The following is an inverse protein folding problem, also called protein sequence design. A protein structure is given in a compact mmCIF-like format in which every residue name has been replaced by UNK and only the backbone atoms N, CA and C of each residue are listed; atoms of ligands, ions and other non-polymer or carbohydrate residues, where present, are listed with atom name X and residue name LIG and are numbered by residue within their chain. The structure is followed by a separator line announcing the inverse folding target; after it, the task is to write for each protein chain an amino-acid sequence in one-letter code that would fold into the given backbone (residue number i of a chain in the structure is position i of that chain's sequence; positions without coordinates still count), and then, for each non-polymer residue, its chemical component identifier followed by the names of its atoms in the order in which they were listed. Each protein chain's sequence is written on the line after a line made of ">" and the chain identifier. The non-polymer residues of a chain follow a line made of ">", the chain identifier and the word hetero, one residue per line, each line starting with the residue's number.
data_IF_378046447448
#
_entry.id   IF_378046447448
#
_cell.length_a   1.000
_cell.length_b   1.000
_cell.length_c   1.000
_cell.angle_alpha   90.00
_cell.angle_beta   90.00
_cell.angle_gamma   90.00
#
_symmetry.space_group_name_H-M   'P 1'
#
loop_
_entity.id
_entity.type
_entity.pdbx_description
1 polymer ?
#
# COMPACT_ATOMS: atom_id res chain seq x y z
N UNK A 1 22.06 50.97 70.17
CA UNK A 1 20.35 51.47 69.70
C UNK A 1 20.52 52.60 68.44
N UNK A 2 20.06 51.50 67.31
CA UNK A 2 19.63 52.69 66.09
C UNK A 2 18.35 51.96 65.70
N UNK A 3 17.38 52.78 65.80
CA UNK A 3 16.00 52.94 65.62
C UNK A 3 15.64 53.10 64.60
N UNK A 4 15.16 52.08 63.45
CA UNK A 4 14.75 52.17 61.91
C UNK A 4 13.34 52.32 62.02
N UNK A 5 12.97 53.68 61.83
CA UNK A 5 12.26 54.17 61.61
C UNK A 5 11.81 53.81 60.25
N UNK A 6 10.38 53.01 60.01
CA UNK A 6 10.09 52.86 58.99
C UNK A 6 8.64 53.95 58.30
N UNK A 7 8.91 54.58 57.43
CA UNK A 7 8.37 55.51 56.83
C UNK A 7 7.32 54.61 55.72
N UNK A 8 6.04 54.69 56.37
CA UNK A 8 5.10 53.93 55.72
C UNK A 8 4.81 54.59 53.99
N UNK A 9 5.10 54.52 52.81
CA UNK A 9 4.38 54.93 51.84
C UNK A 9 3.54 56.19 51.48
N UNK A 10 3.62 56.78 51.13
CA UNK A 10 2.25 57.76 50.80
C UNK A 10 1.33 57.01 50.06
N UNK A 11 0.01 57.37 49.66
CA UNK A 11 -0.89 56.85 48.92
C UNK A 11 -0.34 57.43 47.78
N UNK A 12 0.03 58.31 47.74
CA UNK A 12 0.16 58.43 46.21
C UNK A 12 1.66 57.39 45.35
N UNK A 13 2.36 57.23 46.53
CA UNK A 13 3.30 56.30 45.76
C UNK A 13 2.47 54.88 45.70
N UNK A 14 2.06 54.73 46.62
CA UNK A 14 1.61 53.26 46.54
C UNK A 14 0.77 53.23 44.99
N UNK A 15 -0.35 54.11 44.66
CA UNK A 15 -0.93 54.84 43.48
C UNK A 15 -0.28 54.45 42.36
N UNK A 16 1.04 55.53 42.02
CA UNK A 16 1.62 55.23 41.09
C UNK A 16 2.72 53.80 40.79
N UNK A 17 3.22 53.34 41.92
CA UNK A 17 3.62 51.76 41.81
C UNK A 17 2.79 50.96 41.11
N UNK A 18 1.68 51.19 41.77
CA UNK A 18 0.31 50.02 40.62
C UNK A 18 0.21 50.42 39.72
N UNK A 19 0.22 51.81 39.41
CA UNK A 19 0.28 51.97 37.70
C UNK A 19 1.49 51.70 36.64
N UNK A 20 2.36 51.45 37.38
CA UNK A 20 3.51 51.24 36.56
C UNK A 20 3.63 49.44 37.03
N UNK A 21 3.33 48.99 37.53
CA UNK A 21 3.08 47.06 37.78
C UNK A 21 2.20 47.20 36.66
N UNK A 22 0.73 47.49 36.64
CA UNK A 22 0.23 47.49 35.33
C UNK A 22 0.15 47.68 34.18
N UNK A 23 0.96 48.36 33.80
CA UNK A 23 2.26 48.55 32.70
C UNK A 23 2.95 47.95 32.12
N UNK A 24 3.83 47.23 33.36
CA UNK A 24 4.60 46.21 33.06
C UNK A 24 4.24 45.33 32.72
N UNK A 25 2.49 44.79 33.48
CA UNK A 25 1.87 43.47 32.79
C UNK A 25 1.19 43.70 31.42
N UNK A 26 0.78 44.64 30.94
CA UNK A 26 0.53 44.95 29.27
C UNK A 26 1.52 44.74 29.03
N UNK A 27 2.78 45.05 29.31
CA UNK A 27 4.27 45.17 28.40
C UNK A 27 4.53 43.55 27.76
N UNK A 28 3.86 42.76 29.25
CA UNK A 28 4.24 41.22 29.18
C UNK A 28 3.02 40.51 28.41
N UNK A 29 2.12 41.28 28.46
CA UNK A 29 0.93 40.39 27.51
C UNK A 29 0.77 40.87 26.17
N UNK A 30 1.83 42.20 25.78
CA UNK A 30 1.59 42.28 24.13
C UNK A 30 2.72 41.67 23.94
N UNK A 31 3.65 41.12 24.65
CA UNK A 31 5.43 40.35 24.23
C UNK A 31 4.75 38.66 23.88
N UNK A 32 3.73 38.55 25.03
CA UNK A 32 2.82 36.71 24.73
C UNK A 32 2.54 36.56 23.70
N UNK A 33 1.08 37.51 23.52
CA UNK A 33 0.83 37.74 22.27
C UNK A 33 1.63 38.15 20.68
N UNK A 34 2.70 38.73 20.84
CA UNK A 34 4.12 38.56 19.73
C UNK A 34 4.21 36.98 19.28
N UNK A 35 4.76 36.81 20.45
CA UNK A 35 5.58 35.67 20.44
C UNK A 35 4.57 34.00 20.23
N UNK A 36 3.35 34.54 20.61
CA UNK A 36 2.67 33.14 19.68
C UNK A 36 2.05 33.71 18.63
N UNK A 37 1.71 34.72 18.24
CA UNK A 37 1.35 34.79 16.81
C UNK A 37 2.57 34.71 15.83
N UNK A 38 3.66 35.08 15.95
CA UNK A 38 5.50 34.15 15.68
C UNK A 38 5.57 32.94 15.62
N UNK A 39 5.22 32.27 16.17
CA UNK A 39 5.42 30.55 16.60
C UNK A 39 3.95 29.87 15.84
N UNK A 40 2.93 30.62 15.49
CA UNK A 40 1.68 30.33 14.75
C UNK A 40 2.24 30.52 13.37
N UNK A 41 2.74 31.54 13.08
CA UNK A 41 3.37 31.47 11.62
C UNK A 41 4.72 30.65 11.25
N UNK A 42 5.00 30.37 12.34
CA UNK A 42 6.06 29.40 11.91
C UNK A 42 5.66 27.75 11.60
N UNK A 43 4.79 27.75 12.67
CA UNK A 43 3.81 26.38 12.50
C UNK A 43 3.01 26.33 11.09
N UNK A 44 2.44 27.39 11.17
CA UNK A 44 1.40 27.56 9.40
C UNK A 44 2.74 27.58 8.19
N UNK A 45 3.75 27.91 8.72
CA UNK A 45 4.62 27.53 7.67
C UNK A 45 5.36 26.21 6.98
N UNK A 46 5.58 25.95 8.66
CA UNK A 46 5.88 23.94 8.80
C UNK A 46 4.78 23.10 7.84
N UNK A 47 3.56 23.70 8.23
CA UNK A 47 2.53 22.81 7.58
C UNK A 47 2.46 23.19 6.38
N UNK A 48 2.53 24.34 5.74
CA UNK A 48 2.70 24.70 4.31
C UNK A 48 3.75 24.11 3.57
N UNK A 49 4.95 24.00 3.94
CA UNK A 49 5.88 23.14 3.51
C UNK A 49 6.07 21.77 3.39
N UNK A 50 5.09 21.01 4.35
CA UNK A 50 4.81 19.62 4.08
C UNK A 50 3.45 19.32 3.22
N UNK A 51 2.51 20.55 2.88
CA UNK A 51 1.61 20.51 2.16
C UNK A 51 2.02 20.98 0.76
N UNK A 52 2.78 21.50 0.20
CA UNK A 52 3.21 21.69 -1.25
C UNK A 52 4.67 20.49 -1.16
N UNK A 53 3.86 19.46 -1.63
CA UNK A 53 4.48 18.56 -2.84
C UNK A 53 3.59 19.57 -4.02
N UNK A 54 4.71 20.13 -5.02
CA UNK A 54 3.89 20.36 -6.21
C UNK A 54 3.56 19.30 -7.01
N UNK A 55 2.39 19.58 -7.58
CA UNK A 55 1.80 18.86 -8.71
C UNK A 55 2.68 18.55 -8.92
N UNK A 56 3.78 17.62 -9.36
CA UNK A 56 4.56 16.49 -10.15
C UNK A 56 3.61 16.14 -10.59
N UNK A 57 2.80 15.73 -11.58
CA UNK A 57 2.19 15.49 -12.04
C UNK A 57 2.73 13.66 -11.24
N UNK A 58 2.18 13.21 -10.43
CA UNK A 58 2.38 12.11 -10.08
C UNK A 58 1.95 10.96 -10.78
N UNK A 59 3.08 10.33 -12.01
CA UNK A 59 2.81 9.42 -12.44
C UNK A 59 2.16 7.81 -11.78
N UNK A 60 0.69 8.61 -11.71
CA UNK A 60 0.21 6.92 -11.53
C UNK A 60 -0.44 5.88 -12.39
N UNK A 61 0.28 5.08 -12.62
CA UNK A 61 0.38 4.03 -12.81
C UNK A 61 -1.72 4.16 -13.19
N UNK A 62 -2.02 3.60 -14.57
CA UNK A 62 -3.23 3.33 -14.76
C UNK A 62 -4.19 2.25 -13.79
N UNK A 63 -4.84 1.95 -12.86
CA UNK A 63 -5.38 0.70 -12.44
C UNK A 63 -6.24 -0.21 -12.78
N UNK A 64 -5.25 -1.48 -12.68
CA UNK A 64 -5.27 -2.31 -13.33
C UNK A 64 -6.68 -2.73 -13.99
N UNK A 65 -7.22 -3.09 -15.27
CA UNK A 65 -8.25 -3.88 -15.23
C UNK A 65 -8.88 -5.03 -14.48
N UNK A 66 -10.19 -4.93 -13.82
CA UNK A 66 -10.63 -5.82 -12.86
C UNK A 66 -10.99 -7.22 -13.41
N UNK A 67 -10.09 -8.42 -12.95
CA UNK A 67 -9.88 -9.65 -13.15
C UNK A 67 -11.10 -10.52 -13.28
N UNK A 68 -11.58 -11.36 -14.20
CA UNK A 68 -12.51 -12.00 -13.61
C UNK A 68 -12.44 -13.58 -13.76
N UNK A 69 -10.91 -13.63 -13.89
CA UNK A 69 -10.83 -15.10 -13.69
C UNK A 69 -10.06 -15.90 -14.61
N UNK A 70 -10.12 -14.98 -16.20
CA UNK A 70 -9.56 -15.23 -17.67
C UNK A 70 -8.32 -15.97 -17.61
N UNK A 71 -7.82 -16.76 -17.88
CA UNK A 71 -6.35 -17.33 -17.72
C UNK A 71 -5.43 -16.63 -18.61
N UNK A 72 -6.10 -16.29 -19.81
CA UNK A 72 -5.00 -15.12 -20.96
C UNK A 72 -5.27 -14.17 -20.19
N UNK A 73 -5.36 -13.85 -19.32
CA UNK A 73 -5.36 -12.10 -18.43
C UNK A 73 -4.59 -11.97 -17.23
N UNK A 74 -4.47 -13.44 -16.76
CA UNK A 74 -3.99 -13.78 -15.48
C UNK A 74 -2.39 -13.05 -15.43
N UNK A 75 -1.33 -13.36 -16.28
CA UNK A 75 -0.22 -13.00 -16.68
C UNK A 75 -0.15 -11.20 -16.70
N UNK A 76 -0.98 -10.58 -17.66
CA UNK A 76 -1.36 -9.21 -17.95
C UNK A 76 -1.82 -8.90 -16.33
N UNK A 77 -2.39 -9.40 -15.64
CA UNK A 77 -3.22 -8.36 -14.31
C UNK A 77 -2.01 -8.51 -13.23
N UNK A 78 -0.98 -9.42 -13.57
CA UNK A 78 -0.26 -9.02 -12.53
C UNK A 78 1.06 -8.37 -12.67
N UNK A 79 0.97 -8.50 -13.96
CA UNK A 79 2.23 -7.46 -14.18
C UNK A 79 1.39 -5.92 -14.16
N UNK A 80 0.71 -5.71 -14.56
CA UNK A 80 0.32 -4.38 -13.84
C UNK A 80 0.42 -3.93 -12.18
N UNK A 81 0.04 -4.81 -11.92
CA UNK A 81 -0.30 -4.72 -10.53
C UNK A 81 1.61 -4.96 -9.62
N UNK A 82 1.97 -5.23 -10.46
CA UNK A 82 3.73 -5.31 -10.07
C UNK A 82 3.89 -3.64 -10.57
N UNK A 83 3.81 -3.58 -11.75
CA UNK A 83 3.98 -1.92 -11.72
C UNK A 83 3.65 -0.97 -10.92
N UNK A 84 2.55 -1.11 -10.27
CA UNK A 84 1.78 -0.18 -9.17
C UNK A 84 2.80 -0.34 -8.10
N UNK A 85 3.34 -1.72 -7.57
CA UNK A 85 4.15 -1.79 -6.21
C UNK A 85 5.14 -1.17 -6.10
N UNK A 86 5.78 -1.41 -7.54
CA UNK A 86 7.34 -1.02 -7.55
C UNK A 86 7.38 1.06 -7.54
N UNK A 87 5.83 1.29 -8.35
CA UNK A 87 5.46 2.93 -8.17
C UNK A 87 5.69 3.32 -6.88
N UNK A 88 4.83 2.70 -6.05
CA UNK A 88 4.63 3.01 -4.62
C UNK A 88 5.23 2.41 -3.50
N UNK A 89 6.47 1.72 -3.00
CA UNK A 89 6.68 0.83 -2.52
C UNK A 89 6.55 1.59 -1.23
N UNK A 90 6.09 2.46 -0.53
CA UNK A 90 6.20 3.00 0.62
C UNK A 90 4.62 2.45 0.96
N UNK A 91 3.36 3.03 0.29
CA UNK A 91 2.08 2.18 0.03
C UNK A 91 1.71 0.83 0.01
N UNK A 92 3.07 0.18 -0.21
CA UNK A 92 2.95 -1.60 -0.38
C UNK A 92 4.20 -2.07 0.13
N UNK A 93 4.41 -1.28 1.41
CA UNK A 93 5.39 -1.99 2.41
C UNK A 93 5.14 -2.87 3.27
N UNK A 94 3.59 -3.76 3.15
CA UNK A 94 3.34 -4.96 4.10
C UNK A 94 2.37 -5.22 3.26
N UNK A 95 2.48 -7.03 3.58
CA UNK A 95 2.05 -7.56 2.47
C UNK A 95 0.60 -7.83 2.25
N UNK A 96 -0.15 -7.74 3.61
CA UNK A 96 -1.53 -7.40 3.51
C UNK A 96 -1.83 -6.26 2.64
N UNK A 97 -1.38 -5.21 2.41
CA UNK A 97 -1.80 -4.57 1.56
C UNK A 97 -1.55 -4.64 0.10
N UNK A 98 -0.64 -5.61 -0.31
CA UNK A 98 -0.36 -5.53 -2.03
C UNK A 98 -1.86 -6.79 -2.30
N UNK A 99 -2.19 -7.92 -0.81
CA UNK A 99 -2.85 -8.30 -1.22
C UNK A 99 -4.66 -7.96 -1.67
N UNK A 100 -4.49 -7.12 -0.48
CA UNK A 100 -6.30 -6.45 -0.26
C UNK A 100 -5.98 -5.47 -1.80
N UNK A 101 -4.73 -4.93 -2.59
CA UNK A 101 -5.29 -4.15 -3.61
C UNK A 101 -5.59 -5.71 -4.36
N UNK A 102 -5.03 -6.51 -4.78
CA UNK A 102 -5.15 -7.44 -5.79
C UNK A 102 -6.47 -7.44 -5.45
N UNK A 103 -7.13 -8.44 -4.54
CA UNK A 103 -8.12 -8.68 -4.13
C UNK A 103 -9.19 -7.71 -4.80
N UNK A 104 -9.49 -6.38 -4.48
CA UNK A 104 -9.75 -5.54 -5.08
C UNK A 104 -10.41 -4.76 -6.18
N UNK A 105 -9.55 -5.82 -7.11
CA UNK A 105 -9.10 -5.69 -8.52
C UNK A 105 -9.58 -6.70 -9.23
N UNK A 106 -10.52 -8.04 -8.21
CA UNK A 106 -11.25 -8.87 -8.81
C UNK A 106 -12.85 -9.19 -9.04
N UNK A 107 -12.95 -9.74 -9.90
CA UNK A 107 -14.39 -9.49 -9.84
C UNK A 107 -14.83 -11.05 -10.97
N UNK A 108 -16.23 -11.19 -10.87
CA UNK A 108 -16.80 -12.75 -11.25
C UNK A 108 -16.55 -13.84 -10.59
N UNK A 109 -16.04 -15.05 -11.04
CA UNK A 109 -15.26 -16.17 -10.37
C UNK A 109 -14.08 -15.98 -9.89
N UNK A 110 -13.23 -14.90 -10.25
CA UNK A 110 -12.21 -14.72 -9.32
C UNK A 110 -12.46 -14.28 -8.01
N UNK A 111 -13.43 -13.11 -7.99
CA UNK A 111 -14.26 -12.41 -6.29
C UNK A 111 -14.70 -13.62 -5.92
N UNK A 112 -15.56 -14.29 -6.41
CA UNK A 112 -16.03 -15.70 -5.83
C UNK A 112 -15.38 -16.41 -4.85
N UNK A 113 -13.63 -17.04 -5.88
CA UNK A 113 -12.94 -17.84 -5.40
C UNK A 113 -12.21 -16.75 -3.78
N UNK A 114 -12.01 -15.89 -4.05
CA UNK A 114 -11.71 -14.46 -2.82
C UNK A 114 -12.66 -14.58 -1.52
N UNK A 115 -13.73 -14.82 -1.49
CA UNK A 115 -14.58 -14.35 -1.05
C UNK A 115 -14.79 -15.82 0.00
N UNK A 116 -14.45 -17.22 -0.73
CA UNK A 116 -14.64 -18.41 -0.27
C UNK A 116 -13.52 -18.87 0.68
N UNK A 117 -12.03 -18.26 -0.12
CA UNK A 117 -10.97 -18.34 0.93
C UNK A 117 -10.49 -17.43 1.87
N UNK A 118 -10.69 -16.18 1.86
CA UNK A 118 -10.48 -15.31 2.72
C UNK A 118 -12.40 -14.24 3.74
N UNK A 119 -12.50 -15.10 4.86
CA UNK A 119 -13.34 -14.55 5.73
C UNK A 119 -13.03 -13.24 6.10
N UNK A 120 -11.58 -12.79 6.45
CA UNK A 120 -11.23 -11.64 6.73
C UNK A 120 -10.70 -10.60 5.52
N UNK A 121 -11.31 -9.09 6.07
CA UNK A 121 -10.08 -8.07 5.18
C UNK A 121 -8.93 -7.45 5.85
N UNK A 122 -8.87 -7.63 6.82
CA UNK A 122 -7.73 -7.19 7.91
C UNK A 122 -6.66 -7.88 7.77
N UNK A 123 -6.87 -9.15 8.08
CA UNK A 123 -5.66 -10.08 8.01
C UNK A 123 -5.54 -11.51 7.17
N UNK A 124 -5.03 -11.89 6.20
CA UNK A 124 -5.06 -12.81 5.12
C UNK A 124 -4.11 -14.07 5.85
N UNK A 125 -3.42 -13.74 7.15
CA UNK A 125 -2.82 -15.25 7.35
C UNK A 125 -1.94 -15.79 6.70
N UNK A 126 -1.19 -15.11 5.74
CA UNK A 126 -0.40 -15.12 4.52
C UNK A 126 0.38 -14.48 4.19
N UNK A 127 1.50 -14.64 3.57
CA UNK A 127 2.48 -13.47 3.32
C UNK A 127 2.39 -13.41 1.49
N UNK A 128 2.64 -12.44 0.74
CA UNK A 128 2.43 -12.22 -0.34
C UNK A 128 2.83 -13.55 -1.48
N UNK A 129 3.71 -13.68 -1.36
CA UNK A 129 4.34 -15.09 -1.83
C UNK A 129 3.20 -16.28 -1.73
N UNK A 130 2.61 -16.58 -0.84
CA UNK A 130 1.53 -17.78 -0.43
C UNK A 130 0.70 -17.02 -1.51
N UNK A 131 0.01 -16.21 -0.79
CA UNK A 131 -0.88 -15.19 -1.62
C UNK A 131 -0.56 -15.80 -3.63
N UNK A 132 0.32 -15.49 -3.93
CA UNK A 132 0.63 -15.41 -5.46
C UNK A 132 0.58 -16.85 -5.95
N UNK A 133 1.43 -17.72 -4.99
CA UNK A 133 1.28 -19.22 -5.42
C UNK A 133 -0.20 -19.75 -5.68
N UNK A 134 -0.97 -19.43 -4.74
CA UNK A 134 -2.27 -20.16 -4.31
C UNK A 134 -3.11 -19.51 -5.66
N UNK A 135 -3.11 -17.91 -6.12
CA UNK A 135 -3.40 -16.92 -6.95
C UNK A 135 -3.15 -18.14 -8.43
N UNK A 136 -2.15 -18.12 -8.51
CA UNK A 136 -1.23 -18.72 -9.80
C UNK A 136 -1.74 -20.18 -10.06
N UNK A 137 -2.30 -21.08 -8.57
CA UNK A 137 -3.07 -22.33 -9.06
C UNK A 137 -4.17 -22.13 -9.16
N UNK A 138 -5.19 -21.25 -8.93
CA UNK A 138 -6.53 -20.85 -9.33
C UNK A 138 -7.03 -20.73 -10.70
N UNK A 139 -5.95 -19.69 -10.77
CA UNK A 139 -6.28 -19.30 -12.41
C UNK A 139 -5.16 -19.14 -13.45
N UNK A 140 -4.22 -19.68 -13.40
CA UNK A 140 -3.13 -19.70 -14.55
C UNK A 140 -2.77 -21.29 -14.96
N UNK A 141 -3.65 -21.84 -15.13
CA UNK A 141 -4.25 -23.85 -15.41
C UNK A 141 -3.39 -23.57 -16.45
N UNK A 142 -3.44 -22.50 -17.81
CA UNK A 142 -3.07 -22.75 -18.68
C UNK A 142 -1.45 -23.23 -19.12
N UNK A 143 -1.07 -24.48 -19.07
CA UNK A 143 0.02 -24.67 -19.35
C UNK A 143 0.86 -26.07 -19.36
N UNK A 144 0.22 -26.77 -18.24
CA UNK A 144 0.46 -28.50 -18.21
C UNK A 144 -0.70 -29.44 -19.11
N UNK A 145 -1.34 -28.97 -19.21
CA UNK A 145 -2.22 -30.07 -19.53
C UNK A 145 -2.26 -30.35 -20.83
N UNK A 146 -1.77 -29.81 -21.65
CA UNK A 146 -1.47 -30.76 -23.55
C UNK A 146 0.37 -31.15 -23.90
N UNK A 147 1.26 -31.52 -22.55
CA UNK A 147 2.12 -32.02 -22.79
C UNK A 147 1.83 -33.58 -22.22
N UNK A 148 0.66 -33.77 -21.75
CA UNK A 148 0.65 -35.10 -21.16
C UNK A 148 -0.67 -36.15 -22.20
N UNK A 149 -1.23 -35.46 -23.16
CA UNK A 149 -1.91 -36.11 -23.93
C UNK A 149 -1.16 -36.46 -25.38
N UNK A 150 -0.24 -36.04 -25.60
CA UNK A 150 0.59 -36.65 -26.98
C UNK A 150 1.41 -37.48 -27.16
N UNK A 151 1.36 -38.06 -25.45
CA UNK A 151 1.42 -39.53 -25.09
C UNK A 151 1.08 -40.89 -25.47
N UNK A 152 -0.13 -41.04 -26.17
CA UNK A 152 -1.04 -41.95 -25.83
C UNK A 152 -1.89 -42.44 -26.93
N UNK A 153 -0.99 -42.22 -28.18
CA UNK A 153 -1.45 -42.51 -29.43
C UNK A 153 -0.56 -43.63 -30.17
N UNK A 154 0.45 -43.92 -30.03
CA UNK A 154 1.64 -44.50 -30.43
C UNK A 154 1.42 -45.78 -29.51
N UNK A 155 1.08 -46.45 -28.48
CA UNK A 155 1.17 -47.72 -28.20
C UNK A 155 -0.12 -48.75 -28.34
N UNK A 156 -0.75 -48.63 -29.56
CA UNK A 156 -1.47 -49.59 -29.34
C UNK A 156 -1.91 -49.86 -31.25
N UNK A 157 -0.41 -50.74 -32.15
CA UNK A 157 -0.99 -51.20 -33.47
C UNK A 157 -0.01 -52.26 -32.85
N UNK A 158 -0.47 -53.73 -32.60
CA UNK A 158 -0.40 -54.84 -32.76
C UNK A 158 1.06 -55.80 -33.36
N UNK A 159 1.93 -56.21 -31.82
CA UNK A 159 2.68 -57.51 -31.82
C UNK A 159 1.82 -58.73 -32.79
N UNK A 160 2.48 -59.12 -34.05
CA UNK A 160 2.20 -60.11 -34.36
C UNK A 160 2.98 -60.29 -35.25
N UNK A 161 3.41 -61.48 -34.62
CA UNK A 161 5.21 -62.58 -34.42
C UNK A 161 5.59 -62.50 -36.06
N UNK A 162 6.62 -62.88 -36.21
CA UNK A 162 7.68 -63.55 -37.49
C UNK A 162 6.84 -64.83 -37.87
N UNK A 163 7.05 -65.28 -39.11
CA UNK A 163 7.47 -66.39 -39.80
C UNK A 163 7.86 -66.33 -41.16
N UNK A 164 8.69 -67.17 -41.60
CA UNK A 164 9.03 -67.04 -43.40
C UNK A 164 8.43 -68.09 -44.11
N UNK A 165 8.70 -67.89 -44.87
CA UNK A 165 8.92 -68.30 -46.49
C UNK A 165 8.95 -68.24 -47.65
N UNK A 166 9.79 -67.73 -48.66
CA UNK A 166 10.29 -68.43 -49.50
C UNK A 166 9.32 -68.27 -50.80
N UNK A 167 10.11 -67.59 -51.67
CA UNK A 167 10.06 -67.69 -53.66
C UNK A 167 9.22 -67.34 -54.49
N UNK A 168 9.58 -66.64 -55.46
CA UNK A 168 9.40 -65.81 -56.54
C UNK A 168 8.87 -66.97 -57.28
N UNK A 169 8.81 -67.44 -58.60
CA UNK A 169 8.16 -66.01 -59.48
C UNK A 169 6.73 -65.30 -60.23
N UNK A 170 6.99 -64.74 -61.33
CA UNK A 170 6.21 -64.34 -62.30
C UNK A 170 5.01 -65.23 -63.11
N UNK A 171 4.20 -64.05 -63.09
CA UNK A 171 3.75 -64.16 -64.57
C UNK A 171 3.14 -62.24 -64.69
#
# INVERSE_FOLDING_TARGET
>A
MTEHSGQQPSPADSLRRALEQQHALIQSHDAALQELGKRQAETNRTLSENTVHPTVSDFRPSLPERFSGEASKFKGFLFQCSIIFNHSPQSFSQDGRKISFILSHLSGKALDWAEAKYSSTVDYGCTFDEFIKEFKQAFNQDTDKTADSRGLLEIKQGNRTEDADTSLPEC
#
